data_IF_436083522513
#
_entry.id   IF_436083522513
#
_cell.length_a   1.000
_cell.length_b   1.000
_cell.length_c   1.000
_cell.angle_alpha   90.00
_cell.angle_beta   90.00
_cell.angle_gamma   90.00
#
_symmetry.space_group_name_H-M   'P 1'
#
loop_
_entity.id
_entity.type
_entity.pdbx_description
1 polymer ?
#
# COMPACT_ATOMS: atom_id res chain seq x y z
N UNK A 1 -19.82 13.41 -4.19
CA UNK A 1 -20.11 14.78 -4.47
C UNK A 1 -20.50 15.75 -3.43
N UNK A 2 -21.36 15.65 -2.61
CA UNK A 2 -21.73 16.90 -1.43
C UNK A 2 -20.44 16.56 -0.91
N UNK A 3 -20.06 15.85 -0.27
CA UNK A 3 -18.33 15.94 0.47
C UNK A 3 -17.75 17.20 0.55
N UNK A 4 -17.45 16.53 -1.42
CA UNK A 4 -16.21 17.54 -1.69
C UNK A 4 -16.46 19.19 -2.09
N UNK A 5 -18.23 19.63 -2.55
CA UNK A 5 -18.98 20.40 -2.73
C UNK A 5 -18.57 21.51 -1.33
N UNK A 6 -19.39 20.41 0.11
CA UNK A 6 -19.64 21.34 1.16
C UNK A 6 -18.14 21.73 1.67
N UNK A 7 -16.64 21.29 0.68
CA UNK A 7 -15.77 21.31 1.32
C UNK A 7 -14.90 22.94 0.89
N UNK A 8 -15.58 22.58 -0.39
CA UNK A 8 -15.32 23.90 -1.60
C UNK A 8 -16.24 25.44 -0.92
N UNK A 9 -17.21 24.88 -0.48
CA UNK A 9 -17.97 25.99 -0.46
C UNK A 9 -17.02 26.32 0.71
N UNK A 10 -17.18 25.63 2.07
CA UNK A 10 -16.25 26.14 3.00
C UNK A 10 -14.81 26.74 2.62
N UNK A 11 -13.87 26.45 1.50
CA UNK A 11 -12.83 27.24 1.69
C UNK A 11 -13.06 28.35 1.21
N UNK A 12 -13.97 28.56 0.20
CA UNK A 12 -14.67 29.68 -0.41
C UNK A 12 -15.25 30.66 0.45
N UNK A 13 -15.94 30.52 1.14
CA UNK A 13 -16.35 31.36 2.55
C UNK A 13 -14.60 32.09 3.13
N UNK A 14 -13.76 31.16 3.07
CA UNK A 14 -12.45 31.46 3.94
C UNK A 14 -11.65 32.06 2.75
N UNK A 15 -11.97 32.34 1.67
CA UNK A 15 -11.14 33.31 0.42
C UNK A 15 -10.06 31.87 0.48
N UNK A 16 -9.90 30.82 0.76
CA UNK A 16 -9.00 29.80 0.19
C UNK A 16 -8.65 29.28 -1.18
N UNK A 17 -8.09 29.19 -1.70
CA UNK A 17 -7.82 27.70 -2.57
C UNK A 17 -8.68 26.68 -2.83
N UNK A 18 -9.19 26.23 -4.19
CA UNK A 18 -10.54 25.12 -4.32
C UNK A 18 -10.07 23.73 -3.83
N UNK A 19 -10.23 23.05 -3.29
CA UNK A 19 -9.70 21.62 -3.02
C UNK A 19 -10.07 20.95 -4.33
N UNK A 20 -9.35 20.58 -5.13
CA UNK A 20 -9.73 19.38 -6.27
C UNK A 20 -8.31 18.25 -6.57
N UNK A 21 -9.49 17.07 -5.66
CA UNK A 21 -8.89 15.66 -6.51
C UNK A 21 -8.53 15.28 -7.76
N UNK A 22 -7.38 15.05 -8.58
CA UNK A 22 -6.85 14.82 -9.81
C UNK A 22 -7.89 13.49 -10.03
N UNK A 23 -7.48 13.22 -11.48
CA UNK A 23 -7.72 11.79 -12.13
C UNK A 23 -7.52 10.83 -11.80
N UNK A 24 -5.97 11.18 -10.88
CA UNK A 24 -5.19 10.02 -10.58
C UNK A 24 -4.93 9.65 -9.13
N UNK A 25 -5.35 10.84 -8.43
CA UNK A 25 -5.65 10.85 -6.80
C UNK A 25 -7.16 10.17 -6.15
N UNK A 26 -7.79 10.00 -7.38
CA UNK A 26 -9.37 9.59 -6.61
C UNK A 26 -10.48 9.32 -7.77
N UNK A 27 -11.33 8.27 -7.37
CA UNK A 27 -12.61 8.33 -8.08
C UNK A 27 -13.09 9.42 -7.90
N UNK A 28 -13.31 10.56 -7.35
CA UNK A 28 -14.07 11.12 -7.01
C UNK A 28 -13.69 12.45 -8.18
N UNK A 29 -12.49 12.03 -8.13
CA UNK A 29 -11.12 13.24 -9.41
C UNK A 29 -11.89 12.76 -11.04
N UNK A 30 -12.10 11.86 -11.06
CA UNK A 30 -12.48 11.18 -12.49
C UNK A 30 -13.78 11.61 -12.61
N UNK A 31 -14.94 11.24 -11.87
CA UNK A 31 -15.99 11.66 -11.74
C UNK A 31 -16.08 13.29 -11.89
N UNK A 32 -15.80 14.17 -11.18
CA UNK A 32 -15.92 15.47 -11.07
C UNK A 32 -15.77 15.85 -12.70
N UNK A 33 -14.32 15.37 -12.66
CA UNK A 33 -13.41 15.71 -13.82
C UNK A 33 -14.31 15.38 -15.33
N UNK A 34 -14.61 14.27 -15.60
CA UNK A 34 -15.59 13.67 -16.79
C UNK A 34 -16.88 14.31 -16.79
N UNK A 35 -17.93 14.98 -15.69
CA UNK A 35 -18.78 15.54 -15.76
C UNK A 35 -18.71 17.39 -16.22
N UNK A 36 -17.01 18.15 -16.01
CA UNK A 36 -16.94 19.21 -16.21
C UNK A 36 -16.72 19.21 -17.45
N UNK A 37 -15.95 18.07 -18.30
CA UNK A 37 -15.00 18.24 -19.12
C UNK A 37 -15.69 17.52 -20.88
N UNK A 38 -16.49 16.91 -20.04
CA UNK A 38 -17.28 16.15 -21.14
C UNK A 38 -18.79 15.95 -20.98
N UNK A 39 -19.46 16.67 -20.16
CA UNK A 39 -20.49 16.53 -20.34
C UNK A 39 -21.27 15.43 -20.03
N UNK A 40 -22.83 15.27 -19.61
CA UNK A 40 -23.50 13.97 -19.63
C UNK A 40 -24.87 14.52 -20.30
N UNK A 41 -25.35 13.44 -20.95
CA UNK A 41 -27.03 13.43 -21.67
C UNK A 41 -27.25 12.95 -20.44
N UNK A 42 -27.21 11.86 -19.65
CA UNK A 42 -27.72 10.79 -18.82
C UNK A 42 -27.24 11.04 -17.78
N UNK A 43 -27.73 9.97 -16.46
CA UNK A 43 -27.02 10.49 -15.37
C UNK A 43 -26.03 9.59 -15.09
N UNK A 44 -24.88 9.75 -14.29
CA UNK A 44 -23.43 9.45 -14.71
C UNK A 44 -23.38 8.46 -14.03
N UNK A 45 -23.17 7.26 -14.05
CA UNK A 45 -22.82 6.52 -13.68
C UNK A 45 -21.15 5.73 -13.58
N UNK A 46 -20.42 5.88 -12.57
CA UNK A 46 -19.20 5.27 -12.04
C UNK A 46 -18.74 3.90 -12.45
N UNK A 47 -17.66 3.55 -13.36
CA UNK A 47 -17.59 2.72 -13.59
C UNK A 47 -15.58 2.63 -13.91
N UNK A 48 -15.01 1.35 -13.05
CA UNK A 48 -14.01 1.49 -13.14
C UNK A 48 -12.66 1.68 -14.18
N UNK A 49 -13.59 0.92 -15.41
CA UNK A 49 -13.25 1.04 -16.99
C UNK A 49 -13.21 2.80 -17.49
N UNK A 50 -13.37 3.78 -16.78
CA UNK A 50 -13.81 5.12 -16.77
C UNK A 50 -12.15 5.75 -16.35
N UNK A 51 -11.66 5.29 -15.30
CA UNK A 51 -10.47 5.33 -14.22
C UNK A 51 -9.78 4.59 -15.42
N UNK A 52 -8.27 5.72 -15.98
CA UNK A 52 -7.32 5.17 -16.55
C UNK A 52 -5.92 4.90 -15.66
N UNK A 53 -6.04 5.69 -14.21
CA UNK A 53 -5.30 5.13 -13.22
C UNK A 53 -5.91 4.24 -12.07
N UNK A 54 -6.20 3.27 -12.68
CA UNK A 54 -7.45 2.35 -11.83
C UNK A 54 -6.51 1.62 -11.17
N UNK A 55 -5.47 0.75 -11.92
CA UNK A 55 -4.41 0.30 -11.18
C UNK A 55 -4.05 1.12 -9.91
N UNK A 56 -3.47 2.36 -9.77
CA UNK A 56 -3.34 3.08 -8.95
C UNK A 56 -4.51 3.40 -7.63
N UNK A 57 -5.59 3.66 -7.92
CA UNK A 57 -6.74 3.93 -7.62
C UNK A 57 -7.77 2.57 -6.62
N UNK A 58 -6.93 1.75 -6.12
CA UNK A 58 -7.10 0.84 -5.27
C UNK A 58 -7.56 1.07 -4.02
N UNK A 59 -8.62 0.50 -3.45
CA UNK A 59 -9.06 0.49 -2.17
C UNK A 59 -7.74 0.53 -1.12
N UNK A 60 -7.23 -0.80 -1.03
CA UNK A 60 -6.03 -1.00 -0.33
C UNK A 60 -4.89 -0.18 0.17
N UNK A 61 -4.86 0.74 -1.03
CA UNK A 61 -3.90 2.20 -0.89
C UNK A 61 -4.62 3.36 -0.69
N UNK A 62 -5.96 3.10 -0.40
CA UNK A 62 -6.45 4.90 -0.63
C UNK A 62 -6.25 5.45 1.18
N UNK A 63 -5.83 5.16 1.90
CA UNK A 63 -4.96 5.38 3.43
C UNK A 63 -4.00 6.36 3.30
N UNK A 64 -3.03 5.73 2.34
CA UNK A 64 -2.01 6.65 2.06
C UNK A 64 -1.93 7.95 1.44
N UNK A 65 -3.14 7.74 -0.01
CA UNK A 65 -2.98 9.22 -1.06
C UNK A 65 -4.22 9.89 -0.37
N UNK A 66 -5.18 9.64 0.54
CA UNK A 66 -5.88 10.18 1.18
C UNK A 66 -6.16 10.73 2.70
N UNK A 67 -5.53 10.07 3.60
CA UNK A 67 -5.08 10.24 4.96
C UNK A 67 -4.57 11.75 5.25
N UNK A 68 -3.50 12.09 4.72
CA UNK A 68 -2.47 13.24 4.61
C UNK A 68 -3.46 14.30 4.02
N UNK A 69 -4.09 14.16 3.19
CA UNK A 69 -5.20 15.43 2.95
C UNK A 69 -6.03 15.87 3.93
N UNK A 70 -6.85 14.43 4.12
CA UNK A 70 -7.71 14.41 5.42
C UNK A 70 -7.59 14.96 6.40
N UNK A 71 -6.21 14.87 6.90
CA UNK A 71 -6.01 15.47 7.97
C UNK A 71 -5.31 16.85 7.84
N UNK A 72 -4.80 17.35 6.95
CA UNK A 72 -5.07 19.35 6.77
C UNK A 72 -6.11 19.69 6.57
N UNK A 73 -7.40 18.88 6.01
CA UNK A 73 -8.30 19.53 6.54
C UNK A 73 -9.30 19.22 7.49
N UNK A 74 -8.37 18.58 8.90
CA UNK A 74 -8.83 18.37 10.22
C UNK A 74 -10.11 17.40 10.01
N UNK A 75 -10.60 16.77 8.65
CA UNK A 75 -11.28 15.28 8.72
C UNK A 75 -11.08 14.33 9.06
N UNK A 76 -9.57 13.68 9.24
CA UNK A 76 -8.97 12.66 10.22
C UNK A 76 -8.42 13.36 11.26
N UNK A 77 -8.30 12.24 11.85
CA UNK A 77 -7.61 13.11 13.26
C UNK A 77 -6.16 12.15 13.31
N UNK A 78 -5.29 13.19 13.89
CA UNK A 78 -3.87 12.89 15.02
C UNK A 78 -3.78 11.88 14.43
N UNK A 79 -4.53 10.78 15.14
CA UNK A 79 -4.15 8.97 15.43
C UNK A 79 -4.11 8.57 14.17
N UNK A 80 -4.83 8.97 13.35
CA UNK A 80 -5.42 7.91 12.34
C UNK A 80 -4.08 8.26 10.84
N UNK A 81 -3.61 9.66 11.10
CA UNK A 81 -2.74 10.31 10.20
C UNK A 81 -1.15 9.55 10.97
N UNK A 82 -0.94 9.28 12.45
CA UNK A 82 0.56 8.70 12.37
C UNK A 82 0.40 7.61 12.71
N UNK A 83 -1.10 6.53 12.63
CA UNK A 83 -1.11 5.19 12.40
C UNK A 83 -0.45 4.94 11.08
N UNK A 84 -1.02 5.70 9.94
CA UNK A 84 -1.40 5.48 8.35
C UNK A 84 0.43 5.68 8.20
N UNK A 85 1.14 6.97 8.40
CA UNK A 85 2.52 7.32 8.27
C UNK A 85 3.54 5.88 8.79
N UNK A 86 2.77 5.49 10.25
CA UNK A 86 3.98 4.29 10.82
C UNK A 86 3.83 3.38 9.70
N UNK A 87 2.00 3.00 9.10
CA UNK A 87 2.13 1.77 8.08
C UNK A 87 2.97 1.72 7.30
N UNK A 88 3.24 2.83 6.77
CA UNK A 88 3.83 2.72 5.42
C UNK A 88 5.38 2.77 5.83
N UNK A 89 5.95 3.66 6.86
CA UNK A 89 7.65 3.42 7.28
C UNK A 89 7.48 2.11 7.66
N UNK A 90 6.91 1.46 8.18
CA UNK A 90 7.32 -0.29 8.11
C UNK A 90 7.41 -0.54 7.23
N UNK A 91 6.31 -0.78 6.03
CA UNK A 91 6.64 -1.24 4.92
C UNK A 91 7.78 -0.62 4.05
N UNK A 92 8.01 0.25 3.82
CA UNK A 92 9.35 0.72 3.38
C UNK A 92 10.66 -0.20 4.19
N UNK A 93 10.92 -0.35 5.28
CA UNK A 93 11.73 -0.71 6.46
C UNK A 93 11.64 -2.48 5.86
N UNK A 94 10.43 -3.07 5.54
CA UNK A 94 10.33 -4.63 5.27
C UNK A 94 11.05 -4.53 3.75
N UNK A 95 10.54 -3.55 2.97
CA UNK A 95 10.70 -3.79 1.48
C UNK A 95 12.58 -3.71 1.26
N UNK A 96 13.00 -2.56 2.17
CA UNK A 96 14.79 -2.49 1.94
C UNK A 96 15.15 -3.64 2.28
N UNK A 97 14.79 -4.27 4.25
CA UNK A 97 15.08 -5.74 4.31
C UNK A 97 14.76 -7.07 2.96
N UNK A 98 13.81 -7.03 2.42
CA UNK A 98 13.81 -8.07 1.49
C UNK A 98 14.80 -8.08 0.12
N UNK A 99 15.18 -6.61 -0.06
CA UNK A 99 15.52 -6.57 -1.46
C UNK A 99 17.22 -6.86 -0.71
N UNK A 100 17.88 -6.51 0.91
CA UNK A 100 19.05 -6.97 0.74
C UNK A 100 19.48 -8.14 1.27
N UNK A 101 18.71 -8.53 2.06
CA UNK A 101 18.45 -10.00 2.39
C UNK A 101 18.61 -11.02 1.79
N UNK A 102 19.71 -11.81 1.75
CA UNK A 102 19.85 -13.00 0.58
C UNK A 102 20.03 -14.32 1.51
N UNK A 103 19.03 -15.43 0.85
CA UNK A 103 19.31 -17.18 1.21
C UNK A 103 19.99 -17.52 0.32
N UNK A 104 20.70 -19.07 1.31
CA UNK A 104 21.56 -19.97 0.27
C UNK A 104 20.39 -21.09 -0.31
N UNK A 105 20.71 -21.83 -1.09
CA UNK A 105 19.82 -22.92 -1.61
C UNK A 105 19.24 -23.77 -0.29
N UNK A 106 20.59 -24.21 0.26
CA UNK A 106 20.51 -25.05 1.56
C UNK A 106 19.35 -24.56 2.80
N UNK A 107 19.20 -23.80 2.63
CA UNK A 107 18.15 -22.80 3.82
C UNK A 107 16.91 -22.83 3.00
N UNK A 108 16.59 -23.13 1.81
CA UNK A 108 15.32 -22.35 1.19
C UNK A 108 15.04 -23.49 0.31
N UNK A 109 15.67 -24.36 -0.33
CA UNK A 109 15.24 -25.33 -0.99
C UNK A 109 14.06 -26.62 -0.38
N UNK A 110 14.30 -26.75 0.66
CA UNK A 110 13.28 -27.80 1.40
C UNK A 110 11.65 -27.10 1.81
N UNK A 111 11.75 -25.70 2.00
CA UNK A 111 10.36 -25.16 1.50
C UNK A 111 10.16 -24.80 0.10
N UNK A 112 10.86 -24.56 -0.68
CA UNK A 112 10.43 -24.23 -1.90
C UNK A 112 9.93 -25.52 -2.48
N UNK A 113 10.53 -26.75 -2.40
CA UNK A 113 9.98 -27.95 -2.86
C UNK A 113 8.48 -28.57 -2.06
N UNK A 114 8.08 -27.75 -0.62
CA UNK A 114 7.24 -28.54 -0.62
C UNK A 114 5.95 -27.76 -0.48
N UNK A 115 6.29 -26.92 -1.07
CA UNK A 115 5.21 -25.49 -1.58
C UNK A 115 4.89 -25.56 -3.75
N UNK A 116 6.02 -26.66 -3.75
CA UNK A 116 5.57 -27.20 -5.36
C UNK A 116 6.87 -25.93 -6.55
N UNK A 117 7.23 -25.23 -5.75
CA UNK A 117 8.40 -24.04 -6.21
C UNK A 117 9.57 -24.79 -6.61
N UNK A 118 10.38 -24.07 -7.84
CA UNK A 118 11.49 -24.64 -8.05
C UNK A 118 12.74 -24.32 -7.39
N UNK A 119 13.44 -25.11 -7.49
CA UNK A 119 14.61 -24.93 -6.63
C UNK A 119 16.08 -23.60 -7.23
N UNK A 120 16.19 -22.89 -6.02
CA UNK A 120 17.29 -22.46 -6.65
C UNK A 120 19.29 -22.83 -6.36
N UNK A 121 19.62 -22.54 -7.27
CA UNK A 121 20.86 -23.60 -7.63
C UNK A 121 22.03 -22.70 -6.59
N UNK A 122 21.61 -21.00 -6.35
CA UNK A 122 22.85 -20.16 -6.11
C UNK A 122 22.05 -18.97 -5.25
N UNK A 123 22.73 -18.44 -4.70
CA UNK A 123 22.41 -16.98 -3.65
C UNK A 123 21.40 -16.41 -4.31
N UNK A 124 20.15 -16.39 -3.84
CA UNK A 124 19.40 -15.43 -4.49
C UNK A 124 18.79 -14.65 -3.32
N UNK A 125 18.61 -13.42 -3.32
CA UNK A 125 17.25 -12.52 -2.35
C UNK A 125 16.45 -12.87 -2.09
N UNK A 126 15.85 -12.77 -1.23
CA UNK A 126 14.69 -13.15 -0.60
C UNK A 126 13.02 -12.09 -1.01
N UNK A 127 13.40 -10.89 -1.61
CA UNK A 127 12.43 -10.27 -2.88
C UNK A 127 12.37 -10.46 -4.13
N UNK A 128 13.28 -11.61 -4.72
CA UNK A 128 13.00 -12.39 -6.11
C UNK A 128 12.47 -13.93 -5.79
N UNK A 129 12.39 -14.10 -4.30
CA UNK A 129 11.57 -15.16 -3.79
C UNK A 129 10.14 -14.86 -3.71
N UNK A 130 9.90 -14.10 -2.77
CA UNK A 130 8.24 -13.09 -2.79
C UNK A 130 7.25 -13.10 -3.86
N UNK A 131 8.40 -12.74 -4.97
CA UNK A 131 7.63 -12.61 -6.01
C UNK A 131 7.36 -13.49 -6.46
N UNK A 132 7.43 -15.12 -6.39
CA UNK A 132 6.63 -16.45 -6.63
C UNK A 132 5.25 -16.96 -6.24
N UNK A 133 4.41 -16.67 -7.02
CA UNK A 133 3.11 -16.77 -6.49
C UNK A 133 3.06 -17.97 -5.44
N UNK A 134 3.61 -19.48 -5.55
CA UNK A 134 3.42 -20.68 -4.75
C UNK A 134 4.16 -19.89 -2.92
N UNK A 135 5.21 -19.16 -3.06
CA UNK A 135 5.77 -18.55 -1.70
C UNK A 135 5.18 -17.72 -0.67
N UNK A 136 5.26 -17.86 0.59
CA UNK A 136 4.38 -17.19 1.32
C UNK A 136 5.24 -16.50 2.21
N UNK A 137 5.20 -15.00 2.31
CA UNK A 137 6.15 -14.20 3.18
C UNK A 137 6.92 -14.46 4.34
N UNK A 138 5.97 -15.33 4.95
CA UNK A 138 6.01 -14.97 6.78
C UNK A 138 6.69 -16.51 6.68
N UNK A 139 6.56 -17.72 5.86
CA UNK A 139 8.12 -18.54 5.81
C UNK A 139 9.24 -17.95 5.23
N UNK A 140 9.20 -17.24 4.29
CA UNK A 140 10.58 -16.06 4.14
C UNK A 140 11.45 -15.53 5.02
N UNK A 141 10.23 -15.02 5.71
CA UNK A 141 10.69 -14.40 6.59
C UNK A 141 11.59 -14.89 8.08
N UNK A 142 11.08 -16.30 7.99
CA UNK A 142 11.28 -16.98 9.04
C UNK A 142 13.35 -17.22 8.73
N UNK A 143 13.35 -17.04 7.56
CA UNK A 143 15.10 -17.59 6.69
C UNK A 143 15.66 -16.44 6.95
N UNK A 144 15.28 -15.09 7.37
CA UNK A 144 15.93 -14.42 7.46
C UNK A 144 17.28 -14.50 8.24
N UNK A 145 18.26 -14.24 8.59
CA UNK A 145 19.07 -14.04 9.65
C UNK A 145 18.50 -13.27 10.86
N UNK A 146 18.22 -13.24 12.21
CA UNK A 146 17.96 -12.34 13.31
C UNK A 146 18.67 -11.09 13.43
N UNK A 147 20.01 -11.12 12.86
CA UNK A 147 20.71 -10.06 12.75
C UNK A 147 20.38 -9.01 12.07
N UNK A 148 19.81 -9.54 11.18
CA UNK A 148 19.43 -9.01 9.50
C UNK A 148 18.46 -7.07 9.90
N UNK A 149 17.52 -7.96 10.99
CA UNK A 149 16.49 -7.03 11.60
C UNK A 149 16.89 -5.75 11.73
N UNK A 150 17.87 -5.89 12.96
CA UNK A 150 18.63 -4.68 13.76
C UNK A 150 19.30 -3.72 12.74
N UNK A 151 19.70 -3.98 11.02
CA UNK A 151 20.63 -3.59 10.44
C UNK A 151 19.19 -2.48 10.05
N UNK A 152 17.62 -2.47 9.94
CA UNK A 152 16.87 -1.40 9.37
C UNK A 152 15.64 -1.43 10.62
N UNK A 153 16.37 -1.64 11.70
CA UNK A 153 15.66 -0.87 12.58
C UNK A 153 14.54 -2.02 13.27
N UNK A 154 14.01 -2.39 12.45
CA UNK A 154 12.80 -3.65 12.80
C UNK A 154 12.94 -4.41 13.97
N UNK A 155 11.86 -4.47 14.92
CA UNK A 155 11.74 -4.79 16.35
C UNK A 155 10.53 -5.64 15.73
N UNK A 156 10.95 -7.00 15.68
CA UNK A 156 9.92 -8.25 15.93
C UNK A 156 8.91 -7.94 16.66
N UNK A 157 9.09 -7.69 17.86
CA UNK A 157 8.16 -7.81 18.92
C UNK A 157 7.40 -6.48 18.97
N UNK A 158 7.52 -5.55 18.65
CA UNK A 158 6.87 -4.62 18.83
C UNK A 158 5.75 -4.37 17.25
N UNK A 159 6.65 -4.74 16.04
CA UNK A 159 5.98 -4.45 14.40
C UNK A 159 5.28 -5.42 14.40
N UNK A 160 5.18 -6.59 15.65
CA UNK A 160 4.07 -7.66 14.88
C UNK A 160 2.87 -7.39 15.82
N UNK A 161 3.57 -7.11 16.97
CA UNK A 161 1.84 -6.76 18.43
C UNK A 161 1.90 -5.60 17.75
N UNK A 162 1.96 -5.00 16.96
CA UNK A 162 1.24 -3.67 16.43
C UNK A 162 0.09 -3.66 15.14
N UNK A 163 -0.57 -2.74 14.87
CA UNK A 163 -1.27 -2.56 13.61
C UNK A 163 -1.01 -3.91 12.76
N UNK A 164 -0.23 -4.47 12.43
CA UNK A 164 0.13 -5.42 11.30
C UNK A 164 -0.31 -6.51 11.90
N UNK A 165 -0.75 -6.97 13.08
CA UNK A 165 -0.94 -7.94 13.91
C UNK A 165 -2.19 -8.64 13.39
N UNK A 166 -3.49 -7.68 13.19
CA UNK A 166 -4.69 -7.60 12.60
C UNK A 166 -4.43 -7.98 10.97
N UNK A 167 -3.28 -7.67 10.10
CA UNK A 167 -3.66 -7.61 8.30
C UNK A 167 -2.82 -9.05 8.63
N UNK A 168 -1.79 -9.53 9.49
CA UNK A 168 -1.13 -11.29 9.52
C UNK A 168 -2.27 -11.96 9.57
N UNK A 169 -3.28 -11.81 10.52
CA UNK A 169 -4.49 -12.52 10.30
C UNK A 169 -4.92 -13.43 9.35
N UNK A 170 -5.67 -11.91 8.45
CA UNK A 170 -6.72 -12.13 7.11
C UNK A 170 -5.62 -13.30 6.21
N UNK A 171 -4.46 -12.94 5.85
CA UNK A 171 -3.81 -13.58 5.04
C UNK A 171 -3.51 -13.46 3.49
N UNK A 172 -4.16 -11.57 3.34
CA UNK A 172 -4.04 -10.97 2.13
C UNK A 172 -3.59 -9.46 2.53
N UNK A 173 -2.89 -9.68 4.07
CA UNK A 173 -1.92 -8.57 3.96
C UNK A 173 -0.91 -7.79 3.30
N UNK A 174 0.04 -9.19 3.12
CA UNK A 174 1.42 -9.22 2.72
C UNK A 174 1.38 -9.39 1.35
N UNK A 175 0.51 -9.47 0.80
CA UNK A 175 0.67 -9.54 -1.18
C UNK A 175 0.50 -8.14 -1.40
N UNK A 176 -0.60 -7.08 -0.86
CA UNK A 176 -0.96 -5.67 -0.66
C UNK A 176 0.61 -5.02 -0.49
N UNK A 177 1.47 -5.62 0.72
CA UNK A 177 2.50 -4.53 1.04
C UNK A 177 3.58 -4.74 -0.24
N UNK A 178 3.45 -5.30 -0.87
CA UNK A 178 4.88 -5.65 -1.75
C UNK A 178 4.50 -4.89 -3.56
N UNK A 179 2.97 -5.09 -3.73
CA UNK A 179 2.52 -4.40 -4.73
C UNK A 179 2.64 -2.72 -4.61
N UNK A 180 3.06 -2.16 -3.61
CA UNK A 180 3.60 -0.68 -3.71
C UNK A 180 4.97 -0.59 -3.97
N UNK A 181 5.92 -1.33 -3.58
CA UNK A 181 7.14 -1.11 -3.99
C UNK A 181 7.43 -0.79 -5.88
N UNK A 182 6.39 -1.45 -6.70
CA UNK A 182 6.67 -1.07 -8.09
C UNK A 182 5.85 -0.28 -8.89
N UNK A 183 4.87 1.02 -7.85
CA UNK A 183 4.60 1.96 -8.46
C UNK A 183 5.78 3.68 -8.11
N UNK A 184 7.03 3.23 -7.91
CA UNK A 184 7.71 4.53 -7.86
C UNK A 184 8.98 4.51 -9.19
#
# INVERSE_FOLDING_TARGET
QGLIAGMNAHLKVHEKDPFILKRDQAYIGVLIDDLITKGVDEPYRMFTSRAEYRILLRQDNADIRLTPVSYEFGLADKYRYDYTMRKYDSVERFNQLFADASVKPDNVNDYLLSVSSSEINSRKRISELISRPQTQISELFNLVPRGTFNKFNIDLDTEFRSPLSGLVSSGTAYSDLIQYSDLK
#
